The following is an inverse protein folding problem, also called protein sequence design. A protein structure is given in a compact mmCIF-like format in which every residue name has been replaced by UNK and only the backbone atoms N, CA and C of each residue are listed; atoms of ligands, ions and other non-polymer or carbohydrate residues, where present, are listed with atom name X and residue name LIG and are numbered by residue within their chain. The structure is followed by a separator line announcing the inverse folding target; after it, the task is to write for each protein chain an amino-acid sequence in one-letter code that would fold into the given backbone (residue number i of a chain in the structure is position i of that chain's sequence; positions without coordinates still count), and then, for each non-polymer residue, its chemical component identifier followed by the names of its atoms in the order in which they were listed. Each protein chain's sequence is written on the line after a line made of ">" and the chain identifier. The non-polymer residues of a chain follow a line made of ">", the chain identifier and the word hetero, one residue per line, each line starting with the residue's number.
data_IF_784052033232
#
_entry.id   IF_784052033232
#
_cell.length_a   1.000
_cell.length_b   1.000
_cell.length_c   1.000
_cell.angle_alpha   90.00
_cell.angle_beta   90.00
_cell.angle_gamma   90.00
#
_symmetry.space_group_name_H-M   'P 1'
#
loop_
_entity.id
_entity.type
_entity.pdbx_description
1 polymer ?
#
# COMPACT_ATOMS: atom_id res chain seq x y z
N UNK A 1 10.21 -18.07 7.65
CA UNK A 1 9.67 -17.74 6.32
C UNK A 1 8.73 -15.83 6.62
N UNK A 2 9.66 -14.69 6.08
CA UNK A 2 8.72 -13.50 6.51
C UNK A 2 8.37 -12.94 5.64
N UNK A 3 6.44 -12.42 6.38
CA UNK A 3 5.27 -11.74 5.69
C UNK A 3 5.47 -10.10 5.79
N UNK A 4 5.37 -9.39 5.42
CA UNK A 4 5.43 -8.13 5.75
C UNK A 4 3.67 -7.31 5.53
N UNK A 5 3.17 -6.47 6.36
CA UNK A 5 1.86 -6.31 6.49
C UNK A 5 1.83 -4.63 6.57
N UNK A 6 1.60 -3.90 5.52
CA UNK A 6 1.56 -2.84 5.15
C UNK A 6 0.43 -2.16 4.98
N UNK A 7 -0.29 -1.86 6.17
CA UNK A 7 -1.87 -1.31 6.39
C UNK A 7 -1.98 0.33 6.64
N UNK A 8 -3.19 0.44 6.68
CA UNK A 8 -3.67 1.61 7.34
C UNK A 8 -3.62 1.95 8.34
N UNK A 9 -4.35 1.06 9.50
CA UNK A 9 -4.79 0.86 10.58
C UNK A 9 -3.93 -0.66 11.38
N UNK A 10 -3.65 -0.12 12.49
CA UNK A 10 -3.12 -0.86 13.33
C UNK A 10 -3.88 -2.49 13.44
N UNK A 11 -5.20 -2.13 13.70
CA UNK A 11 -6.42 -3.42 13.43
C UNK A 11 -6.48 -4.36 12.71
N UNK A 12 -6.59 -3.38 11.57
CA UNK A 12 -6.51 -4.23 10.29
C UNK A 12 -5.08 -5.10 10.34
N UNK A 13 -4.27 -4.53 10.18
CA UNK A 13 -3.05 -5.30 10.62
C UNK A 13 -3.23 -6.56 11.22
N UNK A 14 -3.28 -6.49 12.52
CA UNK A 14 -3.66 -7.24 13.67
C UNK A 14 -4.61 -8.56 13.36
N UNK A 15 -5.87 -7.99 12.29
CA UNK A 15 -6.98 -9.13 12.22
C UNK A 15 -6.03 -10.10 10.96
N UNK A 16 -5.54 -9.21 9.63
CA UNK A 16 -4.48 -10.05 8.87
C UNK A 16 -3.65 -11.13 9.21
N UNK A 17 -2.38 -10.57 10.57
CA UNK A 17 -1.92 -11.16 10.96
C UNK A 17 -2.20 -12.23 12.03
N UNK A 18 -3.31 -12.34 12.20
CA UNK A 18 -3.82 -13.87 12.66
C UNK A 18 -4.61 -14.26 11.71
N UNK A 19 -5.23 -13.97 10.55
CA UNK A 19 -5.89 -14.82 9.47
C UNK A 19 -5.00 -15.53 8.85
N UNK A 20 -3.36 -14.88 8.60
CA UNK A 20 -2.21 -15.41 8.04
C UNK A 20 -1.52 -16.74 9.03
N UNK A 21 -1.94 -16.81 10.23
CA UNK A 21 -1.53 -17.91 11.49
C UNK A 21 -2.38 -18.51 10.79
N UNK A 22 -3.59 -18.54 11.71
CA UNK A 22 -4.42 -19.63 11.21
C UNK A 22 -5.51 -20.00 10.05
N UNK A 23 -5.29 -19.10 9.59
CA UNK A 23 -5.87 -20.04 7.84
C UNK A 23 -4.69 -20.10 6.76
N UNK A 24 -3.56 -20.08 6.79
CA UNK A 24 -2.29 -20.11 5.74
C UNK A 24 -1.20 -20.85 6.85
N UNK A 25 -1.07 -20.97 8.11
CA UNK A 25 -0.17 -21.50 9.15
C UNK A 25 0.89 -21.03 9.05
N UNK A 26 1.33 -19.67 8.60
CA UNK A 26 2.42 -18.86 9.46
C UNK A 26 2.57 -19.03 10.50
N UNK A 27 4.10 -18.85 10.95
CA UNK A 27 4.08 -18.45 12.57
C UNK A 27 4.02 -17.02 12.84
N UNK A 28 3.48 -17.12 14.22
CA UNK A 28 2.97 -15.71 14.86
C UNK A 28 4.48 -14.76 14.53
N UNK A 29 5.65 -15.00 14.40
CA UNK A 29 6.93 -14.11 14.78
C UNK A 29 7.25 -13.66 13.27
N UNK A 30 6.50 -14.56 12.54
CA UNK A 30 6.47 -14.46 11.10
C UNK A 30 6.29 -13.26 10.05
N UNK A 31 5.05 -12.61 10.78
CA UNK A 31 4.71 -11.54 10.26
C UNK A 31 4.41 -9.98 10.60
N UNK A 32 5.44 -9.21 10.44
CA UNK A 32 5.70 -7.67 10.99
C UNK A 32 4.68 -7.11 10.28
N UNK A 33 3.67 -6.39 11.32
CA UNK A 33 3.12 -5.24 10.69
C UNK A 33 3.92 -3.80 10.53
N UNK A 34 3.38 -3.36 9.17
CA UNK A 34 3.69 -1.59 9.20
C UNK A 34 2.87 -0.91 8.80
N UNK A 35 2.68 0.37 9.60
CA UNK A 35 1.63 1.45 9.20
C UNK A 35 1.93 2.69 8.43
N UNK A 36 1.12 2.55 7.53
CA UNK A 36 1.23 3.72 6.20
C UNK A 36 1.29 5.11 7.12
N UNK A 37 1.96 5.96 6.11
CA UNK A 37 2.43 6.99 7.13
C UNK A 37 3.80 7.54 8.00
N UNK A 38 3.82 5.93 8.52
CA UNK A 38 4.67 6.42 9.66
C UNK A 38 6.31 5.84 9.31
N UNK A 39 6.47 4.99 8.39
CA UNK A 39 7.62 4.38 8.19
C UNK A 39 8.47 5.29 6.87
N UNK A 40 9.60 5.83 7.69
CA UNK A 40 10.22 6.56 6.39
C UNK A 40 11.08 5.96 5.42
N UNK A 41 11.30 4.74 5.72
CA UNK A 41 12.52 3.56 4.74
C UNK A 41 12.35 2.39 5.63
N UNK A 42 12.30 0.90 4.32
CA UNK A 42 11.90 -0.03 4.56
C UNK A 42 13.71 -0.48 5.35
N UNK A 43 13.63 -1.32 6.24
CA UNK A 43 15.18 -2.17 6.21
C UNK A 43 15.58 -3.41 5.57
N UNK A 44 16.66 -3.56 5.02
CA UNK A 44 17.06 -5.04 4.47
C UNK A 44 16.11 -6.04 4.89
N UNK A 45 15.91 -6.20 6.39
CA UNK A 45 15.38 -7.37 6.70
C UNK A 45 14.08 -7.49 5.75
N UNK A 46 13.49 -6.10 5.60
CA UNK A 46 11.61 -5.77 5.46
C UNK A 46 11.98 -6.55 3.90
N UNK A 47 12.98 -6.48 3.27
CA UNK A 47 12.96 -6.13 1.76
C UNK A 47 13.35 -7.56 1.33
N UNK A 48 13.68 -8.48 2.15
CA UNK A 48 13.84 -9.87 2.31
C UNK A 48 12.63 -11.40 2.54
N UNK A 49 11.30 -10.05 2.98
CA UNK A 49 10.13 -10.88 3.01
C UNK A 49 9.67 -11.35 2.22
N UNK A 50 9.02 -13.05 1.93
CA UNK A 50 8.47 -13.43 1.17
C UNK A 50 7.11 -13.30 0.38
N UNK A 51 6.88 -12.43 0.61
CA UNK A 51 5.43 -11.69 0.34
C UNK A 51 5.02 -10.30 1.52
N UNK A 52 4.32 -9.51 0.69
CA UNK A 52 4.35 -8.23 1.48
C UNK A 52 2.39 -8.18 0.64
N UNK A 53 1.39 -8.38 1.97
CA UNK A 53 0.12 -7.75 1.90
C UNK A 53 -0.06 -5.73 2.26
N UNK A 54 -0.30 -5.26 1.21
CA UNK A 54 -1.03 -3.91 0.77
C UNK A 54 -2.04 -3.42 0.99
N UNK A 55 -1.94 -2.78 2.14
CA UNK A 55 -3.43 -1.54 1.64
C UNK A 55 -2.84 -0.77 0.77
N UNK A 56 -4.01 -0.78 -0.58
CA UNK A 56 -3.31 0.01 -2.22
C UNK A 56 -3.52 1.61 -1.45
N UNK A 57 -4.50 1.54 -0.39
CA UNK A 57 -4.52 3.01 -0.21
C UNK A 57 -4.47 2.90 1.49
N UNK A 58 -3.95 4.34 1.29
CA UNK A 58 -3.90 4.85 3.13
C UNK A 58 -5.33 5.81 3.51
N UNK A 59 -6.08 5.28 4.28
CA UNK A 59 -7.13 6.06 4.88
C UNK A 59 -6.76 6.69 6.10
N UNK A 60 -5.97 6.72 6.38
CA UNK A 60 -6.13 7.69 8.11
C UNK A 60 -6.26 9.30 7.97
N UNK A 61 -6.09 9.79 6.46
CA UNK A 61 -6.04 11.05 6.77
C UNK A 61 -7.36 11.40 5.76
N UNK A 62 -7.15 10.76 4.62
CA UNK A 62 -7.59 11.01 3.33
C UNK A 62 -7.43 10.21 1.97
N UNK A 63 -7.94 9.08 1.55
CA UNK A 63 -7.62 8.36 0.67
C UNK A 63 -6.30 8.80 -0.56
N UNK A 64 -5.21 8.17 -0.27
CA UNK A 64 -4.05 8.43 -0.76
C UNK A 64 -3.68 7.21 -1.49
N UNK A 65 -3.29 7.04 -2.51
CA UNK A 65 -2.57 5.50 -3.06
C UNK A 65 -1.48 5.29 -2.62
N UNK A 66 -1.02 5.81 -1.49
CA UNK A 66 0.23 5.42 -0.77
C UNK A 66 0.87 4.24 -1.03
N UNK A 67 0.59 3.01 -0.52
CA UNK A 67 0.54 1.62 -0.31
C UNK A 67 0.92 0.87 -1.83
N UNK A 68 -0.05 1.81 -2.76
CA UNK A 68 0.40 1.23 -4.42
C UNK A 68 1.56 1.94 -4.67
N UNK A 69 1.37 3.51 -4.39
CA UNK A 69 3.44 3.79 -4.49
C UNK A 69 4.42 2.98 -3.88
N UNK A 70 3.95 2.30 -3.01
CA UNK A 70 5.19 2.00 -2.23
C UNK A 70 5.33 0.47 -2.73
N UNK A 71 4.11 -0.26 -3.46
CA UNK A 71 3.96 -1.68 -4.03
C UNK A 71 5.15 -1.26 -5.34
N UNK A 72 4.38 0.05 -6.10
CA UNK A 72 5.61 0.41 -7.23
C UNK A 72 6.64 0.14 -7.27
N UNK A 73 7.16 1.10 -6.02
CA UNK A 73 8.68 0.73 -5.63
C UNK A 73 9.68 -0.18 -5.75
N UNK A 74 8.67 -1.01 -5.15
CA UNK A 74 9.17 -2.74 -4.97
C UNK A 74 8.85 -3.73 -6.01
N UNK A 75 8.08 -3.28 -7.06
CA UNK A 75 8.01 -3.92 -8.43
C UNK A 75 9.17 -4.51 -8.75
N UNK A 76 9.01 -5.58 -9.69
CA UNK A 76 10.32 -6.78 -9.86
C UNK A 76 10.97 -7.53 -9.15
N UNK A 77 10.89 -6.75 -7.87
CA UNK A 77 11.79 -7.10 -6.64
C UNK A 77 10.95 -8.22 -5.39
N UNK A 78 10.13 -7.96 -5.46
CA UNK A 78 9.09 -8.43 -4.18
C UNK A 78 7.67 -8.88 -4.48
N UNK A 79 7.41 -9.98 -3.95
CA UNK A 79 6.12 -10.42 -4.32
C UNK A 79 5.18 -10.06 -3.74
N UNK A 80 4.39 -8.92 -3.99
CA UNK A 80 2.89 -8.18 -3.37
C UNK A 80 1.95 -8.72 -3.33
N UNK A 81 0.50 -8.18 -2.70
CA UNK A 81 -0.97 -8.47 -3.00
C UNK A 81 -1.72 -6.78 -2.28
N UNK A 82 -1.88 -6.13 -3.49
CA UNK A 82 -2.41 -5.55 -3.28
C UNK A 82 -3.62 -5.59 -2.71
N UNK A 83 -4.27 -4.82 -1.30
CA UNK A 83 -5.56 -4.75 -1.00
C UNK A 83 -6.41 -3.68 -1.19
N UNK A 84 -7.49 -3.70 -2.22
CA UNK A 84 -8.37 -2.26 -2.00
C UNK A 84 -9.68 -3.12 -2.19
N UNK A 85 -10.33 -2.62 -0.86
CA UNK A 85 -11.86 -1.86 -0.07
C UNK A 85 -12.00 -1.76 -0.49
N UNK A 86 -12.09 -0.48 -1.36
CA UNK A 86 -13.32 0.23 -2.42
C UNK A 86 -12.51 -0.24 -3.84
N UNK A 87 -13.14 -0.07 -5.07
CA UNK A 87 -12.64 -0.20 -6.92
C UNK A 87 -13.66 0.83 -7.12
N UNK A 88 -13.84 1.62 -8.29
CA UNK A 88 -13.96 2.24 -9.19
C UNK A 88 -15.69 1.01 -9.62
N UNK A 89 -16.69 1.83 -9.76
CA UNK A 89 -17.78 1.00 -10.65
C UNK A 89 -17.44 0.21 -11.99
N UNK A 90 -17.62 -0.78 -11.78
CA UNK A 90 -17.66 -1.58 -13.28
C UNK A 90 -16.07 -2.37 -13.37
N UNK A 91 -15.26 -1.85 -12.22
CA UNK A 91 -13.52 -2.35 -12.19
C UNK A 91 -13.37 -4.04 -11.42
N UNK A 92 -12.63 -4.74 -11.88
CA UNK A 92 -12.85 -6.11 -11.29
C UNK A 92 -12.67 -6.12 -9.93
N UNK A 93 -13.37 -7.26 -8.97
CA UNK A 93 -13.13 -7.44 -7.81
C UNK A 93 -11.29 -8.05 -7.00
N UNK A 94 -11.07 -8.68 -8.13
CA UNK A 94 -9.45 -9.54 -7.99
C UNK A 94 -8.83 -9.28 -9.50
N UNK A 95 -7.48 -9.48 -9.74
CA UNK A 95 -6.74 -9.40 -10.86
C UNK A 95 -5.14 -10.13 -9.99
N UNK A 96 -4.43 -10.16 -11.04
CA UNK A 96 -3.53 -11.03 -10.91
C UNK A 96 -2.61 -10.71 -9.31
N UNK A 97 -2.10 -9.48 -8.60
CA UNK A 97 -1.59 -9.24 -7.91
C UNK A 97 -2.16 -8.03 -7.13
N UNK A 98 -3.75 -8.46 -7.02
CA UNK A 98 -4.71 -7.35 -6.40
C UNK A 98 -5.89 -8.22 -5.78
N UNK A 99 -6.61 -7.63 -5.20
CA UNK A 99 -7.71 -8.07 -4.85
C UNK A 99 -8.48 -7.36 -3.97
N UNK A 100 -10.29 -7.26 -3.99
CA UNK A 100 -10.85 -7.03 -2.64
C UNK A 100 -10.82 -8.02 -1.48
N UNK A 101 -10.72 -7.83 -0.39
CA UNK A 101 -10.47 -9.02 0.59
C UNK A 101 -11.74 -9.15 1.20
N UNK A 102 -12.79 -8.62 0.83
CA UNK A 102 -14.01 -9.05 0.99
C UNK A 102 -14.72 -9.35 0.51
N UNK A 103 -14.66 -9.71 -1.12
CA UNK A 103 -15.03 -10.25 -2.53
C UNK A 103 -14.49 -11.73 -2.43
N UNK A 104 -13.18 -11.57 -2.47
CA UNK A 104 -12.12 -12.18 -3.02
C UNK A 104 -12.08 -13.48 -1.66
N UNK A 105 -11.80 -14.86 -2.39
CA UNK A 105 -11.13 -15.90 -1.72
C UNK A 105 -9.44 -15.44 -1.06
N UNK A 106 -9.58 -14.83 0.02
CA UNK A 106 -8.32 -14.05 0.19
C UNK A 106 -7.29 -15.38 0.72
N UNK A 107 -7.37 -16.16 1.38
CA UNK A 107 -6.43 -17.12 1.35
C UNK A 107 -5.63 -18.31 0.04
N UNK A 108 -6.60 -18.62 -0.68
CA UNK A 108 -6.35 -18.71 -2.34
C UNK A 108 -5.42 -17.93 -2.87
N UNK A 109 -6.16 -16.44 -2.77
CA UNK A 109 -4.94 -15.40 -3.31
C UNK A 109 -3.69 -15.43 -2.90
N UNK A 110 -3.02 -15.06 -1.92
CA UNK A 110 -2.06 -15.42 -1.10
C UNK A 110 -1.02 -16.48 -1.71
N UNK A 111 -1.96 -17.98 -1.53
CA UNK A 111 -0.89 -19.06 -2.04
C UNK A 111 -0.51 -19.12 -3.49
N UNK A 112 -1.35 -18.57 -4.27
CA UNK A 112 -1.50 -17.81 -5.67
C UNK A 112 -0.01 -17.31 -5.92
N UNK A 113 -0.24 -15.91 -5.26
CA UNK A 113 0.62 -15.05 -5.35
C UNK A 113 2.54 -15.54 -4.78
N UNK A 114 2.08 -16.54 -3.87
CA UNK A 114 3.16 -17.11 -2.99
C UNK A 114 4.02 -17.64 -4.36
N UNK A 115 3.40 -18.07 -5.30
CA UNK A 115 4.03 -19.18 -6.09
C UNK A 115 3.95 -18.61 -7.82
N UNK A 116 3.82 -16.82 -8.11
CA UNK A 116 4.20 -16.55 -8.82
C UNK A 116 5.17 -15.11 -8.71
N UNK A 117 5.57 -14.66 -9.83
CA UNK A 117 6.71 -14.13 -9.78
C UNK A 117 5.99 -12.89 -9.02
N UNK A 118 7.49 -12.18 -8.80
CA UNK A 118 6.73 -10.42 -8.61
C UNK A 118 6.03 -9.68 -9.46
N UNK A 119 5.44 -9.14 -9.27
CA UNK A 119 4.69 -7.99 -10.56
C UNK A 119 5.84 -7.20 -10.65
N UNK A 120 6.29 -7.00 -12.06
CA UNK A 120 7.03 -6.23 -12.98
C UNK A 120 5.91 -4.00 -12.51
N UNK A 121 7.10 -3.52 -12.77
CA UNK A 121 6.28 -2.18 -13.20
C UNK A 121 5.36 -1.74 -14.21
N UNK A 122 5.38 -2.62 -14.97
CA UNK A 122 4.64 -2.63 -16.55
C UNK A 122 3.30 -2.97 -15.91
N UNK A 123 3.13 -4.22 -14.93
CA UNK A 123 2.15 -4.60 -14.44
C UNK A 123 0.97 -3.58 -13.94
N UNK A 124 2.04 -2.61 -13.11
CA UNK A 124 1.34 -1.68 -12.13
C UNK A 124 0.90 -0.40 -13.12
N UNK A 125 1.88 -0.65 -13.90
CA UNK A 125 1.34 0.88 -15.51
C UNK A 125 -0.17 0.59 -15.56
N UNK A 126 -0.12 -0.61 -16.14
CA UNK A 126 -1.53 -1.07 -16.77
C UNK A 126 -2.54 -0.76 -15.01
N UNK A 127 -2.53 -1.02 -14.64
CA UNK A 127 -3.65 -0.78 -13.49
C UNK A 127 -3.47 0.74 -13.44
N UNK A 128 -2.45 1.35 -13.41
CA UNK A 128 -3.03 3.18 -13.49
C UNK A 128 -3.23 3.51 -14.63
N UNK A 129 -3.14 2.64 -15.74
CA UNK A 129 -4.53 2.97 -17.12
C UNK A 129 -5.21 2.99 -17.20
N UNK A 130 -6.00 1.85 -16.49
CA UNK A 130 -7.37 1.79 -16.03
C UNK A 130 -7.69 1.98 -14.54
N UNK A 131 -7.40 2.83 -13.77
CA UNK A 131 -7.34 3.56 -12.40
C UNK A 131 -6.27 4.66 -11.87
N UNK A 132 -6.54 5.95 -13.14
CA UNK A 132 -5.63 6.60 -12.95
C UNK A 132 -5.44 7.44 -11.42
N UNK A 133 -6.15 7.13 -10.75
CA UNK A 133 -6.19 7.83 -9.41
C UNK A 133 -4.91 7.31 -8.74
N UNK A 134 -4.62 5.87 -9.14
CA UNK A 134 -3.31 5.23 -8.16
C UNK A 134 -2.29 6.15 -8.71
N UNK A 135 -2.11 6.46 -9.76
CA UNK A 135 -0.74 7.09 -10.07
C UNK A 135 -0.63 8.93 -9.47
N UNK A 136 -1.66 8.94 -8.35
CA UNK A 136 -1.60 10.21 -8.01
C UNK A 136 -0.52 10.54 -6.97
N UNK A 137 0.21 11.77 -7.24
CA UNK A 137 1.31 11.84 -6.54
C UNK A 137 0.56 12.53 -4.86
N UNK A 138 0.88 12.50 -4.00
CA UNK A 138 0.64 13.68 -2.79
C UNK A 138 0.66 14.94 -3.49
N UNK A 139 0.09 15.99 -3.45
CA UNK A 139 0.17 16.98 -3.94
C UNK A 139 1.06 18.23 -2.23
N UNK A 140 2.04 17.87 -3.51
CA UNK A 140 2.88 18.95 -1.94
C UNK A 140 1.96 20.81 -1.86
N UNK A 141 1.73 20.60 -0.42
CA UNK A 141 1.66 21.47 0.27
C UNK A 141 2.51 22.60 0.58
N UNK A 142 3.03 22.94 -0.28
CA UNK A 142 3.53 24.10 -0.46
C UNK A 142 2.87 25.40 0.05
N UNK A 143 2.37 25.21 1.14
CA UNK A 143 2.28 26.78 2.05
C UNK A 143 2.81 27.92 1.23
N UNK A 144 2.10 28.67 0.45
CA UNK A 144 2.71 29.85 -0.26
C UNK A 144 2.66 30.72 1.57
N UNK A 145 3.92 30.86 2.30
CA UNK A 145 4.18 32.13 3.06
C UNK A 145 3.78 32.97 2.55
N UNK A 146 3.06 33.75 1.97
CA UNK A 146 2.70 35.47 1.40
C UNK A 146 3.72 36.00 2.70
N UNK A 147 4.40 35.94 2.98
CA UNK A 147 5.33 36.97 4.00
C UNK A 147 4.53 38.82 3.05
N UNK A 148 3.70 38.80 4.28
CA UNK A 148 2.85 40.41 4.05
C UNK A 148 4.10 40.90 5.19
N UNK A 149 5.33 41.52 4.31
CA UNK A 149 5.75 43.10 5.51
C UNK A 149 5.27 44.13 5.01
N UNK A 150 4.22 43.92 6.01
CA UNK A 150 3.88 45.97 5.97
C UNK A 150 4.96 46.76 5.90
N UNK A 151 5.90 47.34 5.26
CA UNK A 151 6.64 48.62 5.02
C UNK A 151 5.55 49.48 5.00
N UNK A 152 5.35 50.05 6.25
CA UNK A 152 5.23 51.27 6.48
C UNK A 152 6.13 52.45 6.38
N UNK A 153 6.49 52.97 5.06
CA UNK A 153 7.06 53.95 5.16
C UNK A 153 5.65 55.47 5.21
N UNK A 154 5.94 55.92 6.29
CA UNK A 154 5.40 57.67 6.26
C UNK A 154 6.25 57.95 8.06
N UNK A 155 6.92 58.67 8.13
CA UNK A 155 6.95 60.24 7.24
C UNK A 155 6.55 61.20 8.34
N UNK A 156 7.07 61.57 8.97
CA UNK A 156 7.00 63.57 9.47
C UNK A 156 7.84 62.85 11.03
#
# INVERSE_FOLDING_TARGET
>A
MKINILTSFGEVGRALKRYLVYVIGFGWNECKIIVLGKETAYSREMLQAKLWLIDAWNYDKSPDPEGFRNAYKLAGSIKCLLLFYHVPDGFPEEGPFWCNPGSCKLGRKIREILKSPPPEKRDFEKLMERWPDLGREPEDRHHHYHHHRHTEKRGQ
#
